data_IF_209462641134
#
_entry.id   IF_209462641134
#
_cell.length_a   1.000
_cell.length_b   1.000
_cell.length_c   1.000
_cell.angle_alpha   90.00
_cell.angle_beta   90.00
_cell.angle_gamma   90.00
#
_symmetry.space_group_name_H-M   'P 1'
#
loop_
_entity.id
_entity.type
_entity.pdbx_description
1 polymer ?
#
# COMPACT_ATOMS: atom_id res chain seq x y z
N UNK A 1 17.71 5.83 8.33
CA UNK A 1 17.67 5.69 7.07
C UNK A 1 15.69 6.05 6.58
N UNK A 2 15.36 4.61 6.61
CA UNK A 2 13.64 4.61 6.40
C UNK A 2 13.21 5.74 7.55
N UNK A 3 13.47 5.34 8.97
CA UNK A 3 12.87 6.74 9.66
C UNK A 3 13.14 8.05 9.61
N UNK A 4 13.89 8.31 8.79
CA UNK A 4 14.47 9.85 8.19
C UNK A 4 13.84 10.07 7.48
N UNK A 5 13.37 8.88 6.25
CA UNK A 5 12.57 9.29 5.08
C UNK A 5 11.04 10.31 5.34
N UNK A 6 10.55 9.52 6.38
CA UNK A 6 9.39 10.11 7.20
C UNK A 6 9.13 11.90 7.70
N UNK A 7 10.73 12.07 8.06
CA UNK A 7 10.92 13.57 8.44
C UNK A 7 10.40 14.57 7.06
N UNK A 8 9.57 15.51 7.44
CA UNK A 8 9.61 16.41 6.03
C UNK A 8 10.80 17.76 6.86
N UNK A 9 11.58 17.85 5.58
CA UNK A 9 12.08 19.65 5.67
C UNK A 9 11.67 20.39 6.26
N UNK A 10 12.13 20.95 7.32
CA UNK A 10 11.97 21.88 8.27
C UNK A 10 12.18 23.06 7.61
N UNK A 11 12.51 23.45 6.50
CA UNK A 11 13.11 24.51 5.87
C UNK A 11 11.96 25.11 4.89
N UNK A 12 10.74 24.25 4.86
CA UNK A 12 9.56 24.97 4.19
C UNK A 12 8.80 25.83 5.12
N UNK A 13 8.70 25.86 5.94
CA UNK A 13 7.80 26.71 6.95
C UNK A 13 6.75 26.30 6.87
N UNK A 14 6.06 24.88 6.68
CA UNK A 14 5.17 24.50 6.71
C UNK A 14 4.96 22.94 7.22
N UNK A 15 4.72 22.80 8.20
CA UNK A 15 5.27 21.30 8.84
C UNK A 15 4.58 20.12 8.13
N UNK A 16 4.70 18.90 8.56
CA UNK A 16 3.96 17.93 8.10
C UNK A 16 2.69 17.84 7.52
N UNK A 17 2.48 17.45 6.51
CA UNK A 17 0.80 17.31 6.45
C UNK A 17 0.05 16.60 7.09
N UNK A 18 -1.22 16.66 7.94
CA UNK A 18 -1.70 15.89 8.52
C UNK A 18 -1.83 14.31 7.59
N UNK A 19 -1.88 14.28 6.66
CA UNK A 19 -1.89 12.82 6.60
C UNK A 19 -1.24 12.62 5.19
N UNK A 20 -0.10 12.01 5.21
CA UNK A 20 0.86 11.93 4.60
C UNK A 20 0.39 10.27 4.31
N UNK A 21 0.77 9.61 2.87
CA UNK A 21 1.14 8.68 2.45
C UNK A 21 2.20 7.86 2.54
N UNK A 22 3.01 7.20 3.77
CA UNK A 22 3.74 6.71 4.15
C UNK A 22 3.82 5.10 3.65
N UNK A 23 2.62 4.05 2.79
CA UNK A 23 2.34 2.77 3.13
C UNK A 23 3.76 2.47 2.87
N UNK A 24 4.53 2.79 1.50
CA UNK A 24 5.86 2.44 1.17
C UNK A 24 6.79 2.19 2.38
N UNK A 25 7.01 2.95 2.80
CA UNK A 25 8.13 3.19 4.51
C UNK A 25 7.63 2.38 5.14
N UNK A 26 6.26 1.89 5.43
CA UNK A 26 5.51 1.29 6.68
C UNK A 26 5.70 -0.24 6.09
N UNK A 27 5.43 -0.33 4.65
CA UNK A 27 5.59 -1.48 4.30
C UNK A 27 7.48 -2.14 4.35
N UNK A 28 8.75 -1.40 4.19
CA UNK A 28 9.70 -1.85 4.15
C UNK A 28 10.36 -1.36 5.62
N UNK A 29 9.61 -0.77 6.33
CA UNK A 29 9.68 -1.28 7.97
C UNK A 29 9.54 -2.31 8.24
N UNK A 30 8.15 -2.83 8.05
CA UNK A 30 7.38 -4.31 8.21
C UNK A 30 8.59 -5.09 7.68
N UNK A 31 8.99 -5.27 6.85
CA UNK A 31 9.68 -6.19 6.15
C UNK A 31 11.24 -6.35 6.96
N UNK A 32 11.85 -5.15 7.15
CA UNK A 32 13.25 -4.99 8.04
C UNK A 32 12.71 -5.54 9.72
N UNK A 33 11.62 -5.23 9.94
CA UNK A 33 11.80 -5.48 11.56
C UNK A 33 11.18 -7.00 11.51
N UNK A 34 10.52 -7.34 10.75
CA UNK A 34 9.97 -8.77 9.63
C UNK A 34 10.87 -9.99 9.92
N UNK A 35 12.12 -9.42 9.28
CA UNK A 35 13.18 -10.27 9.09
C UNK A 35 14.55 -10.20 10.38
N UNK A 36 14.40 -9.76 11.09
CA UNK A 36 14.64 -9.42 12.59
C UNK A 36 14.12 -10.05 13.53
N UNK A 37 13.17 -10.84 13.27
CA UNK A 37 11.92 -11.49 14.43
C UNK A 37 11.32 -10.73 15.46
N UNK A 38 11.05 -9.42 14.70
CA UNK A 38 10.89 -8.55 15.89
C UNK A 38 9.42 -8.47 15.50
N UNK A 39 8.92 -8.51 17.32
CA UNK A 39 7.39 -8.44 17.17
C UNK A 39 6.78 -6.27 17.03
N UNK A 40 7.64 -6.02 17.03
CA UNK A 40 7.28 -4.26 16.30
C UNK A 40 6.98 -4.29 14.55
N UNK A 41 7.01 -5.75 13.92
CA UNK A 41 6.88 -5.52 12.53
C UNK A 41 5.04 -5.09 12.51
N UNK A 42 4.38 -6.01 12.97
CA UNK A 42 3.26 -6.20 12.94
C UNK A 42 2.83 -4.53 13.06
N UNK A 43 3.11 -3.69 13.79
CA UNK A 43 2.68 -2.35 14.05
C UNK A 43 2.48 -1.84 12.73
N UNK A 44 3.35 -1.79 11.78
CA UNK A 44 3.55 -1.01 10.58
C UNK A 44 2.41 -1.80 9.21
N UNK A 45 2.06 -2.60 9.37
CA UNK A 45 0.92 -3.76 9.02
C UNK A 45 -0.38 -2.77 9.28
N UNK A 46 -0.27 -2.75 10.57
CA UNK A 46 -1.84 -2.56 10.86
C UNK A 46 -1.83 -0.64 10.96
N UNK A 47 -0.55 0.33 10.73
CA UNK A 47 -0.47 1.74 9.58
C UNK A 47 -1.00 1.67 8.53
N UNK A 48 -0.36 1.05 7.89
CA UNK A 48 -0.89 0.61 6.36
C UNK A 48 -2.18 -0.16 6.11
N UNK A 49 -2.54 -0.81 7.02
CA UNK A 49 -4.38 -0.51 6.69
C UNK A 49 -4.89 0.45 7.61
N UNK A 50 -4.89 1.01 8.70
CA UNK A 50 -5.26 2.64 8.76
C UNK A 50 -5.54 2.86 7.69
N UNK A 51 -4.03 3.90 7.13
CA UNK A 51 -4.35 4.86 6.10
C UNK A 51 -4.91 4.16 5.19
N UNK A 52 -5.30 3.27 4.64
CA UNK A 52 -6.03 2.79 3.29
C UNK A 52 -7.10 2.70 3.52
N UNK A 53 -7.61 2.37 4.68
CA UNK A 53 -9.20 2.72 4.85
C UNK A 53 -9.61 3.86 5.51
N UNK A 54 -8.44 5.29 5.83
CA UNK A 54 -9.22 6.12 5.86
C UNK A 54 -9.09 6.59 4.55
N UNK A 55 -7.80 6.37 3.64
CA UNK A 55 -7.94 7.34 2.19
C UNK A 55 -8.88 6.40 1.01
N UNK A 56 -9.63 5.18 1.46
CA UNK A 56 -10.80 4.57 0.39
C UNK A 56 -10.72 5.75 -0.91
N UNK A 57 -11.03 6.31 -0.96
CA UNK A 57 -11.46 7.52 -1.86
C UNK A 57 -10.45 8.04 -2.96
N UNK A 58 -9.16 8.09 -2.42
CA UNK A 58 -8.18 8.46 -2.73
C UNK A 58 -7.78 7.69 -4.30
N UNK A 59 -7.43 8.00 -5.14
CA UNK A 59 -6.41 7.39 -6.56
C UNK A 59 -5.30 6.76 -5.88
N UNK A 60 -4.57 5.62 -5.87
CA UNK A 60 -3.69 5.03 -5.43
C UNK A 60 -2.95 3.90 -5.71
N UNK A 61 -1.93 3.58 -6.41
CA UNK A 61 -0.86 2.17 -6.93
C UNK A 61 -0.76 1.71 -5.21
N UNK A 62 -0.80 2.27 -4.35
CA UNK A 62 -0.59 1.73 -2.58
C UNK A 62 -1.91 1.25 -2.17
N UNK A 63 -3.02 1.32 -2.95
CA UNK A 63 -4.28 0.19 -2.43
C UNK A 63 -3.64 -1.13 -2.33
N UNK A 64 -2.57 -1.93 -3.38
CA UNK A 64 -2.36 -2.79 -3.47
C UNK A 64 -1.24 -3.04 -1.77
N UNK A 65 -0.39 -2.24 -1.82
CA UNK A 65 -0.07 -2.58 0.00
C UNK A 65 -1.16 -2.79 0.43
N UNK A 66 -2.10 -1.78 1.06
CA UNK A 66 -3.28 -2.50 1.49
C UNK A 66 -3.58 -3.19 1.75
N UNK A 67 -4.03 -3.96 0.36
CA UNK A 67 -4.47 -5.50 0.18
C UNK A 67 -3.68 -6.16 0.92
N UNK A 68 -2.26 -6.55 0.53
CA UNK A 68 -1.30 -7.03 1.02
C UNK A 68 -1.45 -7.44 2.69
N UNK A 69 -0.98 -5.96 3.10
CA UNK A 69 -1.36 -5.67 4.63
C UNK A 69 -2.72 -6.49 5.36
N UNK A 70 -4.20 -6.25 4.90
CA UNK A 70 -5.03 -6.81 5.32
C UNK A 70 -4.85 -7.94 5.15
N UNK A 71 -4.74 -9.19 3.75
CA UNK A 71 -4.48 -10.07 3.74
C UNK A 71 -4.13 -10.83 4.87
N UNK A 72 -2.25 -10.11 5.28
CA UNK A 72 -1.42 -10.54 6.02
C UNK A 72 -2.37 -10.94 7.52
N UNK A 73 -2.45 -9.35 8.06
CA UNK A 73 -3.36 -9.47 9.10
C UNK A 73 -4.39 -10.12 9.53
N UNK A 74 -5.42 -9.53 8.57
CA UNK A 74 -6.82 -9.89 9.25
C UNK A 74 -7.55 -11.35 8.17
N UNK A 75 -6.54 -11.67 7.18
CA UNK A 75 -7.10 -12.33 6.26
C UNK A 75 -7.73 -12.12 5.15
N UNK A 76 -7.95 -13.77 4.25
CA UNK A 76 -8.32 -13.24 2.33
C UNK A 76 -9.49 -12.57 2.08
N UNK A 77 -10.56 -13.12 3.26
CA UNK A 77 -11.60 -12.56 3.40
C UNK A 77 -11.96 -10.73 3.62
N UNK A 78 -11.37 -10.73 4.45
CA UNK A 78 -11.22 -9.14 4.90
C UNK A 78 -10.59 -8.12 3.61
N UNK A 79 -9.28 -8.89 2.51
CA UNK A 79 -8.98 -8.30 1.45
C UNK A 79 -9.78 -8.38 0.44
N UNK A 80 -10.66 -9.28 0.33
CA UNK A 80 -11.57 -9.17 -0.75
C UNK A 80 -12.49 -8.50 -0.35
N UNK A 81 -13.08 -8.25 0.63
CA UNK A 81 -13.84 -7.32 1.19
C UNK A 81 -13.30 -5.40 1.26
N UNK A 82 -12.00 -5.64 1.12
CA UNK A 82 -11.81 -4.38 0.94
C UNK A 82 -11.46 -3.39 -0.47
N UNK A 83 -11.06 -4.92 -1.36
CA UNK A 83 -11.13 -4.62 -2.89
C UNK A 83 -12.67 -4.55 -3.32
N UNK A 84 -13.74 -4.88 -2.75
CA UNK A 84 -14.95 -4.23 -3.50
C UNK A 84 -15.19 -3.10 -2.80
N UNK A 85 -14.62 -2.90 -1.62
CA UNK A 85 -14.85 -1.43 -0.85
C UNK A 85 -14.32 0.17 -2.23
N UNK A 86 -13.20 -0.59 -2.92
CA UNK A 86 -12.40 0.11 -3.85
C UNK A 86 -13.03 0.11 -4.94
N UNK A 87 -13.23 -1.19 -5.52
CA UNK A 87 -14.32 -0.87 -6.78
C UNK A 87 -15.70 -0.28 -6.68
N UNK A 88 -16.23 -0.01 -5.30
CA UNK A 88 -17.55 0.85 -4.98
C UNK A 88 -17.49 2.26 -4.98
N UNK A 89 -15.70 2.87 -4.78
CA UNK A 89 -15.18 4.33 -4.32
C UNK A 89 -15.43 5.39 -5.59
N UNK A 90 -15.25 6.24 -5.86
CA UNK A 90 -15.15 7.39 -6.93
C UNK A 90 -14.42 7.02 -7.77
N UNK A 91 -12.98 6.52 -7.73
CA UNK A 91 -12.24 5.91 -8.76
C UNK A 91 -12.04 4.50 -9.03
N UNK A 92 -13.07 3.66 -8.57
CA UNK A 92 -13.56 2.37 -8.92
C UNK A 92 -13.51 1.67 -10.30
N UNK A 93 -14.44 2.74 -10.87
CA UNK A 93 -14.19 2.21 -12.41
C UNK A 93 -13.05 2.59 -13.50
N UNK A 94 -12.12 3.15 -12.76
CA UNK A 94 -10.56 3.30 -13.04
C UNK A 94 -9.98 2.19 -13.72
N UNK A 95 -9.18 2.53 -14.93
CA UNK A 95 -8.40 1.45 -15.57
C UNK A 95 -7.52 0.66 -14.36
N UNK A 96 -6.67 1.52 -13.77
CA UNK A 96 -5.77 1.76 -12.81
C UNK A 96 -6.34 0.85 -11.21
N UNK A 97 -7.94 1.12 -10.37
CA UNK A 97 -8.28 0.25 -9.47
C UNK A 97 -8.48 -1.17 -9.97
N UNK A 98 -9.10 -1.43 -11.24
CA UNK A 98 -9.33 -2.66 -11.63
C UNK A 98 -8.22 -3.44 -12.18
N UNK A 99 -6.86 -2.90 -12.43
CA UNK A 99 -5.72 -3.68 -12.82
C UNK A 99 -4.88 -3.34 -11.10
N UNK A 100 -5.05 -3.17 -10.45
CA UNK A 100 -4.80 -3.70 -9.05
C UNK A 100 -5.52 -4.81 -8.38
N UNK A 101 -6.45 -4.41 -8.43
CA UNK A 101 -7.52 -5.66 -7.46
C UNK A 101 -7.23 -6.93 -8.63
N UNK A 102 -7.32 -7.02 -9.87
CA UNK A 102 -7.46 -7.85 -10.64
C UNK A 102 -5.81 -8.59 -10.65
N UNK A 103 -4.54 -7.85 -10.68
CA UNK A 103 -3.64 -8.44 -10.71
C UNK A 103 -3.28 -8.94 -8.94
N UNK A 104 -3.88 -8.62 -7.97
CA UNK A 104 -4.05 -9.11 -6.98
C UNK A 104 -4.55 -10.55 -6.38
N UNK A 105 -5.66 -10.84 -7.07
CA UNK A 105 -6.27 -11.91 -6.79
C UNK A 105 -6.13 -12.63 -7.96
N UNK A 106 -5.76 -12.26 -9.56
CA UNK A 106 -6.18 -13.40 -10.17
C UNK A 106 -4.50 -12.86 -11.15
N UNK A 107 -3.65 -14.04 -10.99
CA UNK A 107 -2.12 -13.92 -11.79
C UNK A 107 -2.16 -13.93 -13.20
N UNK A 108 -2.99 -13.25 -13.58
CA UNK A 108 -3.82 -13.87 -15.06
C UNK A 108 -4.15 -12.31 -15.91
N UNK A 109 -4.00 -11.29 -15.65
CA UNK A 109 -4.71 -9.89 -16.00
C UNK A 109 -3.65 -9.24 -17.19
N UNK A 110 -4.40 -8.60 -17.89
CA UNK A 110 -3.48 -8.14 -19.18
C UNK A 110 -2.57 -7.45 -18.89
N UNK A 111 -1.62 -7.29 -19.42
CA UNK A 111 -0.03 -6.65 -19.49
C UNK A 111 -0.40 -5.00 -19.90
N UNK A 112 -0.75 -4.48 -19.05
CA UNK A 112 -0.67 -2.93 -19.58
C UNK A 112 0.77 -2.20 -19.20
N UNK A 113 1.70 -2.08 -20.33
CA UNK A 113 3.05 -1.62 -19.82
C UNK A 113 2.92 -0.62 -18.62
N UNK A 114 1.89 0.61 -19.15
CA UNK A 114 2.58 1.89 -18.27
C UNK A 114 1.44 1.92 -17.05
N UNK A 115 0.85 0.96 -16.66
CA UNK A 115 0.69 0.74 -15.36
C UNK A 115 1.93 -0.03 -14.53
N UNK A 116 1.91 -0.68 -14.91
CA UNK A 116 3.57 -1.61 -14.49
C UNK A 116 4.46 -0.89 -14.99
N UNK A 117 4.99 0.25 -15.20
CA UNK A 117 5.86 0.73 -14.88
C UNK A 117 5.54 1.88 -13.44
N UNK A 118 4.30 2.76 -13.44
CA UNK A 118 3.56 2.96 -12.22
C UNK A 118 3.88 2.42 -10.88
N UNK A 119 3.36 0.80 -11.40
CA UNK A 119 3.67 -0.06 -10.30
C UNK A 119 4.70 -0.43 -9.47
N UNK A 120 5.74 -0.74 -11.07
CA UNK A 120 7.64 -0.77 -10.45
C UNK A 120 8.02 -1.15 -8.91
N UNK A 121 8.10 0.41 -8.29
CA UNK A 121 8.51 0.72 -7.26
C UNK A 121 7.77 0.01 -6.07
N UNK A 122 6.49 -0.57 -6.58
CA UNK A 122 5.88 -1.58 -5.36
C UNK A 122 6.33 -2.53 -5.97
N UNK A 123 6.08 -3.21 -7.15
CA UNK A 123 7.01 -4.45 -7.55
C UNK A 123 8.29 -4.88 -6.60
N UNK A 124 8.97 -4.18 -6.93
CA UNK A 124 10.51 -4.20 -6.89
C UNK A 124 10.66 -4.25 -4.94
N UNK A 125 9.79 -3.34 -4.52
CA UNK A 125 9.60 -3.65 -2.84
C UNK A 125 9.01 -4.95 -2.76
N UNK A 126 7.60 -5.82 -3.17
CA UNK A 126 7.64 -6.71 -3.17
C UNK A 126 8.33 -7.80 -3.23
N UNK A 127 9.39 -7.56 -4.60
CA UNK A 127 10.84 -8.95 -4.66
C UNK A 127 11.31 -9.17 -3.55
N UNK A 128 11.25 -7.80 -2.33
CA UNK A 128 12.61 -8.27 -1.92
C UNK A 128 11.93 -9.42 -0.68
N UNK A 129 12.62 -10.55 -1.09
CA UNK A 129 12.32 -12.14 0.17
C UNK A 129 12.65 -12.14 0.99
#
# INVERSE_FOLDING_TARGET
>A
LINTSKEWPEQLGVGKPYNVDERIQDYLLFYCYNKLDNNKAEKYLKKIIDYSRSNIKNKSFSHWLGLKAIKKLEGIEASKKFSMQLLNSSHGSTEETKWIINNFFNTKGPINQELNQNFKIINEILMLN
#
